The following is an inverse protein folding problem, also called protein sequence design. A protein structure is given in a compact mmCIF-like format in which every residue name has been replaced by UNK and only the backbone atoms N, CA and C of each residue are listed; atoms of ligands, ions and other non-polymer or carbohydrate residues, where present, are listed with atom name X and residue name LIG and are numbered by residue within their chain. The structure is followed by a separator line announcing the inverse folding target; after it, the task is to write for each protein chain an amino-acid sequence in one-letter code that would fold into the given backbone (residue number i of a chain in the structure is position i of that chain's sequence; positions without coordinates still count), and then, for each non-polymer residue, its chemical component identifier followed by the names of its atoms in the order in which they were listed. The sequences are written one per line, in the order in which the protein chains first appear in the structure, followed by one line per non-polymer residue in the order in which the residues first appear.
data_IF_791890071325
#
_entry.id   IF_791890071325
#
_cell.length_a   1.000
_cell.length_b   1.000
_cell.length_c   1.000
_cell.angle_alpha   90.00
_cell.angle_beta   90.00
_cell.angle_gamma   90.00
#
_symmetry.space_group_name_H-M   'P 1'
#
loop_
_entity.id
_entity.type
_entity.pdbx_description
1 polymer ?
#
# COMPACT_ATOMS: atom_id res chain seq x y z
N UNK A 1 -4.03 -18.50 24.40
CA UNK A 1 -3.57 -19.12 22.66
C UNK A 1 -4.18 -18.49 21.42
N UNK A 2 -5.12 -17.26 22.09
CA UNK A 2 -5.91 -17.03 20.80
C UNK A 2 -5.55 -15.83 20.45
N UNK A 3 -4.84 -14.94 20.91
CA UNK A 3 -3.72 -13.78 20.53
C UNK A 3 -2.77 -14.31 19.02
N UNK A 4 -1.94 -15.16 18.91
CA UNK A 4 -1.28 -15.58 18.61
C UNK A 4 -1.86 -15.98 16.79
N UNK A 5 -3.48 -16.25 17.00
CA UNK A 5 -4.11 -16.56 15.82
C UNK A 5 -4.67 -15.66 15.18
N UNK A 6 -5.00 -14.43 15.90
CA UNK A 6 -5.16 -13.09 15.04
C UNK A 6 -3.79 -12.46 14.96
N UNK A 7 -2.78 -12.68 15.41
CA UNK A 7 -1.31 -11.91 14.55
C UNK A 7 -1.27 -11.08 13.33
N UNK A 8 -2.16 -11.75 12.90
CA UNK A 8 -2.12 -11.08 11.08
C UNK A 8 -2.79 -9.87 10.77
N UNK A 9 -3.98 -9.90 12.14
CA UNK A 9 -5.06 -9.06 11.48
C UNK A 9 -4.59 -7.34 12.38
N UNK A 10 -3.81 -7.54 13.79
CA UNK A 10 -3.23 -6.70 14.11
C UNK A 10 -2.21 -5.81 13.44
N UNK A 11 -1.21 -6.63 12.83
CA UNK A 11 -0.05 -6.16 11.99
C UNK A 11 -0.71 -5.37 11.04
N UNK A 12 -2.00 -6.22 10.25
CA UNK A 12 -2.77 -4.91 9.31
C UNK A 12 -3.38 -4.06 9.32
N UNK A 13 -3.96 -4.00 10.91
CA UNK A 13 -4.55 -2.87 11.20
C UNK A 13 -3.27 -1.54 11.63
N UNK A 14 -2.32 -2.58 12.56
CA UNK A 14 -1.45 -1.48 12.76
C UNK A 14 -0.88 -0.65 11.27
N UNK A 15 -0.34 -1.64 11.03
CA UNK A 15 0.04 -0.85 9.59
C UNK A 15 -0.89 -0.23 8.78
N UNK A 16 -1.96 -0.48 8.74
CA UNK A 16 -2.92 0.31 7.70
C UNK A 16 -3.35 1.63 8.40
N UNK A 17 -3.45 1.84 9.82
CA UNK A 17 -3.44 3.34 10.63
C UNK A 17 -2.51 4.11 10.53
N UNK A 18 -0.87 3.41 10.76
CA UNK A 18 0.20 4.06 10.27
C UNK A 18 0.38 4.50 9.10
N UNK A 19 0.03 3.82 8.02
CA UNK A 19 0.47 4.54 6.86
C UNK A 19 -0.46 5.49 6.25
N UNK A 20 -2.32 5.46 6.48
CA UNK A 20 -2.81 6.60 6.55
C UNK A 20 -2.23 8.01 7.53
N UNK A 21 -1.94 7.43 8.97
CA UNK A 21 -1.15 8.69 9.99
C UNK A 21 -0.11 9.56 8.84
N UNK A 22 0.54 8.64 8.58
CA UNK A 22 1.85 9.08 7.25
C UNK A 22 1.52 10.56 6.36
N UNK A 23 0.23 9.53 5.91
CA UNK A 23 -0.11 10.55 4.53
C UNK A 23 -0.81 11.94 4.78
N UNK A 24 -1.58 11.92 6.54
CA UNK A 24 -2.24 12.82 6.87
C UNK A 24 -0.91 13.86 7.77
N UNK A 25 -0.29 13.22 8.40
CA UNK A 25 0.82 13.91 9.19
C UNK A 25 1.81 14.50 8.61
N UNK A 26 2.08 14.38 7.70
CA UNK A 26 3.45 14.65 6.70
C UNK A 26 3.95 15.76 5.91
N UNK A 27 4.23 17.01 5.80
CA UNK A 27 3.57 17.98 4.98
C UNK A 27 4.70 18.04 3.42
N UNK A 28 5.76 16.74 3.59
CA UNK A 28 6.75 16.46 2.53
C UNK A 28 6.11 14.93 1.80
N UNK A 29 5.71 15.69 0.54
CA UNK A 29 5.36 14.78 -0.63
C UNK A 29 5.84 13.66 -0.48
N UNK A 30 7.41 13.07 -0.62
CA UNK A 30 8.23 11.72 -0.44
C UNK A 30 7.02 11.34 0.18
N UNK A 31 7.42 11.97 2.07
CA UNK A 31 6.72 10.73 2.97
C UNK A 31 5.60 10.93 2.85
N UNK A 32 4.38 11.41 1.72
CA UNK A 32 2.92 11.08 1.92
C UNK A 32 3.09 9.45 0.68
N UNK A 33 4.39 9.60 -0.43
CA UNK A 33 3.71 8.64 -1.19
C UNK A 33 4.35 7.56 -0.38
N UNK A 34 5.15 7.16 0.49
CA UNK A 34 5.86 6.31 1.43
C UNK A 34 4.87 5.99 2.61
N UNK A 35 3.77 6.63 2.75
CA UNK A 35 2.80 6.40 3.74
C UNK A 35 1.78 5.91 2.81
N UNK A 36 1.32 6.37 1.65
CA UNK A 36 0.64 5.44 0.66
C UNK A 36 1.13 4.36 0.40
N UNK A 37 2.08 3.67 0.19
CA UNK A 37 2.45 2.60 -0.47
C UNK A 37 2.55 1.05 1.21
N UNK A 38 2.30 2.22 1.87
CA UNK A 38 2.68 1.27 3.25
C UNK A 38 1.11 1.02 3.77
N UNK A 39 0.08 1.90 3.33
CA UNK A 39 -1.27 1.62 3.33
C UNK A 39 -2.10 0.48 2.04
N UNK A 40 -1.17 0.72 1.19
CA UNK A 40 -1.30 -0.42 -0.25
C UNK A 40 -0.91 -1.55 0.63
N UNK A 41 0.16 -1.39 0.82
CA UNK A 41 0.59 -2.83 1.49
C UNK A 41 -0.06 -3.64 2.87
N UNK A 42 -0.76 -2.62 3.65
CA UNK A 42 -1.48 -3.37 4.22
C UNK A 42 -3.07 -3.97 3.98
N UNK A 43 -3.52 -3.19 3.23
CA UNK A 43 -4.58 -3.98 2.21
C UNK A 43 -4.47 -4.95 1.69
N UNK A 44 -3.54 -5.36 1.16
CA UNK A 44 -2.68 -6.68 0.46
C UNK A 44 -2.81 -7.36 1.69
N UNK A 45 -2.54 -7.41 2.36
CA UNK A 45 -2.37 -8.20 3.96
C UNK A 45 -3.73 -8.67 4.20
N UNK A 46 -4.63 -7.44 4.36
CA UNK A 46 -6.09 -7.66 4.47
C UNK A 46 -6.76 -8.78 3.72
N UNK A 47 -6.63 -8.97 1.93
CA UNK A 47 -6.78 -9.70 1.58
C UNK A 47 -6.54 -11.14 1.42
N UNK A 48 -5.11 -11.14 1.66
CA UNK A 48 -4.61 -12.47 1.80
C UNK A 48 -4.47 -13.34 3.22
N UNK A 49 -4.83 -13.16 4.24
CA UNK A 49 -4.92 -13.09 5.66
C UNK A 49 -6.35 -14.46 5.60
N UNK A 50 -6.96 -13.91 4.65
CA UNK A 50 -8.29 -14.75 4.85
C UNK A 50 -8.62 -15.58 3.91
N UNK A 51 -7.53 -15.36 2.67
CA UNK A 51 -6.90 -16.21 1.73
C UNK A 51 -6.65 -17.65 1.80
N UNK A 52 -5.70 -17.62 2.49
CA UNK A 52 -4.64 -18.84 3.09
C UNK A 52 -5.81 -20.00 3.79
N UNK A 53 -5.58 -21.26 2.98
CA UNK A 53 -6.32 -22.09 3.79
C UNK A 53 -5.39 -23.06 3.98
N UNK A 54 -6.33 -23.89 5.73
CA UNK A 54 -5.10 -24.47 6.37
C UNK A 54 -5.08 -25.55 5.32
N UNK A 55 -4.07 -26.31 5.36
CA UNK A 55 -3.11 -27.18 4.26
C UNK A 55 -3.05 -26.82 2.95
N UNK A 56 -3.50 -26.01 2.67
CA UNK A 56 -3.60 -25.52 1.52
C UNK A 56 -2.17 -25.71 0.47
N UNK A 57 -1.64 -25.80 -0.55
CA UNK A 57 -1.06 -25.28 -1.30
C UNK A 57 -1.29 -24.38 -2.29
N UNK A 58 -0.43 -23.36 -2.49
CA UNK A 58 -0.57 -22.47 -3.71
C UNK A 58 -1.25 -23.02 -5.05
N UNK A 59 -2.39 -22.16 -5.43
CA UNK A 59 -3.16 -22.69 -6.76
C UNK A 59 -2.34 -22.68 -8.11
N UNK A 60 -1.48 -23.59 -7.77
CA UNK A 60 -0.60 -24.23 -9.14
C UNK A 60 -1.04 -25.59 -9.38
N UNK A 61 -1.33 -25.94 -9.86
CA UNK A 61 -2.19 -27.39 -10.64
C UNK A 61 -0.86 -28.40 -10.48
N UNK A 62 -0.73 -29.45 -9.48
CA UNK A 62 0.47 -30.74 -8.87
C UNK A 62 -0.36 -31.98 -8.89
N UNK A 63 -0.02 -33.03 -9.48
CA UNK A 63 -0.57 -34.28 -9.04
C UNK A 63 -0.20 -34.69 -7.80
N UNK A 64 0.77 -33.90 -6.99
CA UNK A 64 0.73 -34.41 -5.77
C UNK A 64 0.25 -33.89 -4.67
N UNK A 65 -0.55 -32.55 -4.55
CA UNK A 65 -1.58 -31.89 -3.79
C UNK A 65 -3.49 -31.83 -4.28
N UNK A 66 -3.78 -32.25 -3.24
CA UNK A 66 -5.72 -32.57 -3.92
C UNK A 66 -6.51 -30.70 -3.45
N UNK A 67 -5.44 -29.99 -2.22
CA UNK A 67 -6.10 -29.02 -1.45
C UNK A 67 -5.55 -27.60 -2.01
N UNK A 68 -6.44 -26.75 -2.82
CA UNK A 68 -5.73 -25.14 -3.23
C UNK A 68 -5.90 -24.18 -2.07
N UNK A 69 -5.42 -23.28 -2.28
CA UNK A 69 -5.79 -22.15 -1.40
C UNK A 69 -6.36 -21.51 -2.68
N UNK A 70 -7.47 -20.80 -2.16
CA UNK A 70 -8.34 -19.36 -3.17
C UNK A 70 -7.29 -19.02 -4.25
N UNK A 71 -7.62 -19.22 -5.61
CA UNK A 71 -6.78 -18.29 -6.54
C UNK A 71 -7.36 -16.99 -6.71
N UNK A 72 -8.39 -16.35 -6.42
CA UNK A 72 -9.44 -15.36 -6.61
C UNK A 72 -8.23 -13.80 -5.89
N UNK A 73 -8.18 -14.09 -4.51
CA UNK A 73 -7.26 -13.41 -3.92
C UNK A 73 -5.86 -12.65 -4.27
N UNK A 74 -4.87 -14.10 -4.76
CA UNK A 74 -3.74 -14.14 -5.26
C UNK A 74 -3.69 -13.19 -6.57
N UNK A 75 -4.78 -13.46 -7.40
CA UNK A 75 -4.87 -12.91 -8.82
C UNK A 75 -5.51 -10.86 -8.55
N UNK A 76 -5.90 -10.76 -7.62
CA UNK A 76 -6.60 -9.46 -7.69
C UNK A 76 -5.54 -8.89 -6.71
N UNK A 77 -4.37 -9.91 -6.00
CA UNK A 77 -3.21 -8.69 -5.57
C UNK A 77 -2.34 -8.65 -6.62
N UNK A 78 -1.78 -9.34 -7.50
CA UNK A 78 -1.25 -9.51 -8.61
C UNK A 78 -1.36 -8.36 -9.51
N UNK A 79 -2.52 -7.56 -9.62
CA UNK A 79 -3.37 -6.52 -10.23
C UNK A 79 -2.82 -5.46 -9.40
N UNK A 80 -3.11 -5.75 -8.42
CA UNK A 80 -3.19 -4.37 -6.82
C UNK A 80 -1.33 -4.15 -7.39
N UNK A 81 -0.97 -4.99 -7.12
CA UNK A 81 0.86 -4.60 -6.88
C UNK A 81 1.17 -3.50 -8.14
N UNK A 82 0.71 -4.04 -9.44
CA UNK A 82 1.20 -3.84 -10.72
C UNK A 82 0.32 -2.35 -10.86
N UNK A 83 -0.63 -1.74 -10.10
CA UNK A 83 -1.16 -0.93 -10.46
C UNK A 83 -1.03 0.04 -9.28
N UNK A 84 -0.54 -0.38 -7.89
CA UNK A 84 0.85 0.30 -7.15
C UNK A 84 1.56 1.04 -7.56
N UNK A 85 2.35 -0.02 -8.23
CA UNK A 85 4.11 0.77 -8.59
C UNK A 85 3.54 1.64 -9.07
N UNK A 86 3.00 1.48 -10.48
CA UNK A 86 2.93 2.55 -11.50
C UNK A 86 2.03 4.01 -11.41
N UNK A 87 1.31 3.60 -10.04
CA UNK A 87 0.78 4.76 -9.21
C UNK A 87 1.74 6.05 -8.40
N UNK A 88 2.57 4.68 -7.70
CA UNK A 88 3.96 5.19 -6.75
C UNK A 88 4.67 6.02 -7.99
N UNK A 89 5.16 5.22 -9.07
CA UNK A 89 5.81 6.13 -10.23
C UNK A 89 5.60 7.51 -10.76
N UNK A 90 4.13 7.38 -11.04
CA UNK A 90 3.17 8.96 -11.44
C UNK A 90 3.61 10.37 -10.43
N UNK A 91 3.08 9.34 -9.08
CA UNK A 91 3.42 9.88 -8.09
C UNK A 91 4.69 10.62 -8.11
N UNK A 92 5.96 10.01 -7.86
CA UNK A 92 7.18 10.17 -7.69
C UNK A 92 7.49 11.03 -8.95
N UNK A 93 7.44 10.78 -10.43
CA UNK A 93 7.40 11.97 -11.19
C UNK A 93 6.71 13.56 -11.42
N UNK A 94 5.34 13.41 -10.71
CA UNK A 94 4.60 14.73 -10.24
C UNK A 94 5.53 15.31 -9.00
N UNK A 95 6.28 15.10 -8.15
CA UNK A 95 7.25 15.20 -6.99
C UNK A 95 8.08 16.09 -7.91
N UNK A 96 9.09 15.54 -8.86
CA UNK A 96 10.25 15.67 -9.19
C UNK A 96 9.41 16.93 -9.68
N UNK A 97 8.35 17.27 -10.79
CA UNK A 97 7.84 18.32 -11.41
C UNK A 97 7.65 19.43 -10.29
N UNK A 98 6.97 19.30 -9.56
CA UNK A 98 6.96 20.17 -8.56
C UNK A 98 7.53 20.67 -8.02
N UNK A 99 8.88 19.72 -7.57
CA UNK A 99 10.06 20.42 -7.23
C UNK A 99 11.08 21.14 -8.38
N UNK A 100 11.00 20.74 -9.35
CA UNK A 100 11.56 22.08 -10.51
C UNK A 100 10.73 23.21 -10.54
N UNK A 101 9.31 23.02 -10.32
CA UNK A 101 8.15 24.43 -10.66
C UNK A 101 8.52 25.29 -9.59
N UNK A 102 8.69 24.94 -8.26
CA UNK A 102 8.51 25.20 -7.01
C UNK A 102 9.57 25.33 -6.17
N UNK A 103 10.52 25.15 -6.38
CA UNK A 103 11.89 24.63 -5.79
C UNK A 103 11.94 23.80 -4.29
N UNK A 104 10.96 23.23 -4.01
CA UNK A 104 10.57 22.55 -2.83
C UNK A 104 9.83 21.57 -2.87
N UNK A 105 9.53 20.17 -2.12
CA UNK A 105 9.27 19.49 -1.66
C UNK A 105 7.94 19.04 -0.52
N UNK A 106 8.41 20.68 0.48
CA UNK A 106 6.93 20.51 1.21
C UNK A 106 6.11 21.51 0.82
N UNK A 107 4.80 20.64 1.10
CA UNK A 107 3.47 21.54 0.54
C UNK A 107 3.18 22.62 1.57
N UNK A 108 3.35 22.87 2.63
CA UNK A 108 3.50 24.30 3.07
C UNK A 108 3.84 25.19 2.42
N UNK A 109 5.03 25.29 2.04
CA UNK A 109 6.07 26.01 1.01
C UNK A 109 5.42 26.22 -0.13
N UNK A 110 4.79 25.10 -1.09
CA UNK A 110 4.07 24.84 -2.45
C UNK A 110 2.80 25.90 -2.42
N UNK A 111 1.68 25.85 -1.49
CA UNK A 111 0.81 26.55 -0.47
C UNK A 111 0.72 27.56 -0.95
N UNK A 112 1.94 28.51 0.18
CA UNK A 112 2.61 29.76 -0.36
C UNK A 112 2.78 30.75 -1.22
N UNK A 113 3.61 29.68 -2.21
CA UNK A 113 3.78 30.43 -3.54
C UNK A 113 2.62 30.53 -4.25
N UNK A 114 1.87 29.97 -4.45
CA UNK A 114 0.81 29.68 -5.21
C UNK A 114 0.27 30.79 -5.66
N UNK A 115 0.13 31.46 -6.53
CA UNK A 115 -0.95 32.55 -6.95
C UNK A 115 -1.90 32.69 -7.17
N UNK A 116 -2.90 31.34 -7.11
CA UNK A 116 -4.47 31.32 -7.04
C UNK A 116 -4.35 30.87 -5.16
N UNK A 117 -3.43 31.22 -4.58
CA UNK A 117 -3.96 30.78 -2.83
C UNK A 117 -4.59 31.87 -2.12
N UNK A 118 -5.25 32.71 -2.78
CA UNK A 118 -5.98 33.64 -2.42
C UNK A 118 -7.94 34.06 -2.95
#
# INVERSE_FOLDING_TARGET
MEFAQHYNYFITIFLMISGLFIVIARGNLIKKLIGLSLFQTSVYLLYLTPAKIHNGTAPIYDYAYDTYSNPLPHVLMLTAIVVGVATLALGLALVVRIKEAYGTIEEDEIFSKDPEAE
#
